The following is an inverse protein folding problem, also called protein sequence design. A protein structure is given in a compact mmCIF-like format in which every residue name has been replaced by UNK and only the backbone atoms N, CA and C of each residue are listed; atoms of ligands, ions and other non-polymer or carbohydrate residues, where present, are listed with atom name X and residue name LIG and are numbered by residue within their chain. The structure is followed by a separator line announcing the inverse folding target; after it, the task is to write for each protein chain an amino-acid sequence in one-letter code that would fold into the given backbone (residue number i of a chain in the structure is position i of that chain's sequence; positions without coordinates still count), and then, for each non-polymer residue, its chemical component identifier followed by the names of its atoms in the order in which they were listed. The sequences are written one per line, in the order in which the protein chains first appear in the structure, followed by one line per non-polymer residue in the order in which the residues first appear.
data_IF_613655832725
#
_entry.id   IF_613655832725
#
_cell.length_a   1.000
_cell.length_b   1.000
_cell.length_c   1.000
_cell.angle_alpha   90.00
_cell.angle_beta   90.00
_cell.angle_gamma   90.00
#
_symmetry.space_group_name_H-M   'P 1'
#
loop_
_entity.id
_entity.type
_entity.pdbx_description
1 polymer ?
#
# COMPACT_ATOMS: atom_id res chain seq x y z
N UNK A 1 1.78 5.33 12.67
CA UNK A 1 1.80 4.38 13.24
C UNK A 1 1.93 3.32 12.00
N UNK A 2 2.87 2.31 11.59
CA UNK A 2 3.07 1.47 10.54
C UNK A 2 1.98 0.16 10.84
N UNK A 3 1.08 -0.69 10.18
CA UNK A 3 0.47 -1.92 10.11
C UNK A 3 0.69 -2.69 9.10
N UNK A 4 0.44 -3.80 9.74
CA UNK A 4 0.73 -4.85 8.68
C UNK A 4 -0.27 -5.26 7.91
N UNK A 5 -0.33 -5.19 6.46
CA UNK A 5 -0.95 -5.55 5.59
C UNK A 5 -0.94 -5.93 4.50
N UNK A 6 -1.23 -7.46 3.63
CA UNK A 6 -1.00 -8.19 2.70
C UNK A 6 -1.73 -7.46 1.18
N UNK A 7 -1.05 -7.57 0.12
CA UNK A 7 -0.97 -7.76 -0.84
C UNK A 7 -1.65 -9.11 -1.65
N UNK A 8 -2.76 -9.31 -2.20
CA UNK A 8 -2.94 -10.32 -2.48
C UNK A 8 -3.90 -10.16 -4.09
N UNK A 9 -3.90 -9.23 -4.73
CA UNK A 9 -4.05 -8.90 -6.25
C UNK A 9 -3.77 -8.10 -6.65
N UNK A 10 -3.73 -7.11 -7.86
CA UNK A 10 -3.29 -6.51 -8.69
C UNK A 10 -3.74 -4.88 -8.31
N UNK A 11 -2.49 -4.82 -7.48
CA UNK A 11 -2.21 -3.08 -7.55
C UNK A 11 -1.20 -2.45 -8.11
N UNK A 12 -1.74 -1.48 -8.65
CA UNK A 12 -0.98 -0.70 -9.65
C UNK A 12 -0.98 0.70 -9.06
N UNK A 13 0.35 1.62 -9.14
CA UNK A 13 0.90 2.63 -8.71
C UNK A 13 1.76 3.50 -9.83
N UNK A 14 1.58 5.05 -9.37
CA UNK A 14 2.02 5.67 -10.33
C UNK A 14 3.27 6.74 -9.31
N UNK A 15 4.42 6.59 -9.92
CA UNK A 15 5.25 7.16 -9.10
C UNK A 15 5.62 8.34 -9.54
N UNK A 16 5.20 9.55 -9.25
CA UNK A 16 5.22 11.23 -10.19
C UNK A 16 4.48 11.33 -11.35
N UNK A 17 5.16 11.35 -12.66
CA UNK A 17 4.70 11.44 -14.09
C UNK A 17 5.48 9.96 -14.50
N UNK A 18 5.96 9.20 -13.62
CA UNK A 18 6.92 7.91 -14.28
C UNK A 18 5.70 7.41 -14.77
N UNK A 19 6.37 5.66 -15.48
CA UNK A 19 4.86 4.59 -15.50
C UNK A 19 4.08 4.03 -14.98
N UNK A 20 3.16 3.51 -15.19
CA UNK A 20 2.34 2.57 -14.13
C UNK A 20 3.39 1.80 -13.66
N UNK A 21 3.37 1.33 -12.35
CA UNK A 21 4.38 0.47 -11.67
C UNK A 21 3.18 -0.63 -10.67
N UNK A 22 3.41 -2.14 -10.31
CA UNK A 22 2.51 -2.76 -10.01
C UNK A 22 3.55 -2.91 -8.57
N UNK A 23 2.70 -3.17 -7.20
CA UNK A 23 3.08 -3.38 -6.05
C UNK A 23 2.91 -5.08 -6.26
N UNK A 24 4.35 -5.90 -5.74
CA UNK A 24 4.48 -7.08 -5.79
C UNK A 24 3.28 -7.97 -4.86
N UNK A 25 2.70 -8.96 -4.94
CA UNK A 25 1.75 -9.78 -3.94
C UNK A 25 2.79 -10.28 -2.85
N UNK A 26 2.33 -10.31 -1.42
CA UNK A 26 3.05 -10.17 -0.20
C UNK A 26 2.64 -9.34 0.91
N UNK A 27 3.37 -9.46 2.13
CA UNK A 27 3.83 -8.89 2.98
C UNK A 27 3.66 -7.46 3.20
N UNK A 28 3.40 -6.28 3.43
CA UNK A 28 3.70 -4.77 3.54
C UNK A 28 3.61 -4.05 4.85
N UNK A 29 3.95 -3.22 5.07
CA UNK A 29 3.78 -2.28 6.11
C UNK A 29 2.87 -0.88 5.43
N UNK A 30 1.93 -0.57 6.03
CA UNK A 30 1.03 0.26 5.90
C UNK A 30 1.12 1.88 6.85
N UNK A 31 1.45 2.93 6.05
CA UNK A 31 1.77 3.71 6.77
C UNK A 31 0.57 4.90 6.85
N UNK A 32 -0.55 4.98 7.38
CA UNK A 32 -2.04 5.67 6.60
C UNK A 32 -1.90 7.06 7.59
N UNK A 33 -1.79 8.45 6.78
CA UNK A 33 -2.60 9.54 7.22
C UNK A 33 -3.52 9.83 6.42
N UNK A 34 -4.38 11.67 6.03
CA UNK A 34 -5.19 11.68 6.49
C UNK A 34 -5.29 12.29 4.74
N UNK A 35 -4.10 11.63 4.08
CA UNK A 35 -3.79 11.84 2.88
C UNK A 35 -3.63 10.96 1.63
N UNK A 36 -2.76 10.42 2.30
CA UNK A 36 -1.90 9.41 1.65
C UNK A 36 -1.45 7.82 2.46
N UNK A 37 -1.22 6.89 2.08
CA UNK A 37 -0.84 6.02 2.80
C UNK A 37 0.35 5.30 1.77
N UNK A 38 1.72 5.81 2.95
CA UNK A 38 2.96 4.88 2.22
C UNK A 38 2.95 3.22 2.73
N UNK A 39 2.66 2.46 1.59
CA UNK A 39 2.95 1.09 1.67
C UNK A 39 5.45 0.97 1.33
N UNK A 40 5.50 -0.14 2.28
CA UNK A 40 6.84 -0.86 1.99
C UNK A 40 6.66 -2.19 2.91
N UNK A 41 7.75 -2.77 1.31
CA UNK A 41 8.09 -4.27 1.26
C UNK A 41 9.51 -4.60 1.41
N UNK A 42 10.04 -6.27 1.54
CA UNK A 42 10.90 -6.28 0.87
C UNK A 42 10.83 -6.70 -0.37
N UNK A 43 11.83 -6.80 -1.19
CA UNK A 43 11.87 -6.94 -2.86
C UNK A 43 13.45 -7.55 -3.02
N UNK A 44 13.56 -9.24 -2.90
CA UNK A 44 15.06 -9.74 -2.77
C UNK A 44 15.67 -8.93 -1.68
N UNK A 45 16.96 -8.29 -2.09
CA UNK A 45 17.64 -7.32 -1.03
C UNK A 45 17.59 -5.80 -1.35
N UNK A 46 16.23 -4.95 -1.64
CA UNK A 46 15.85 -4.04 -1.74
C UNK A 46 14.43 -3.84 -0.93
N UNK A 47 14.71 -2.24 -0.69
CA UNK A 47 13.07 -2.13 0.02
C UNK A 47 12.07 -1.12 -1.02
N UNK A 48 11.11 -1.78 -1.40
CA UNK A 48 10.08 -1.22 -1.73
C UNK A 48 9.39 -0.09 -1.32
N UNK A 49 8.48 0.81 -1.85
CA UNK A 49 8.17 1.98 -1.35
C UNK A 49 7.53 2.40 -2.57
N UNK A 50 5.81 2.63 -2.06
CA UNK A 50 5.16 3.25 -3.17
C UNK A 50 4.47 4.27 -1.74
N UNK A 51 4.11 5.72 -2.18
CA UNK A 51 2.89 6.59 -1.53
C UNK A 51 1.80 6.47 -2.78
N UNK A 52 0.42 6.21 -2.17
CA UNK A 52 -0.65 6.23 -2.79
C UNK A 52 -1.96 7.33 -2.04
N UNK A 53 -3.02 7.61 -2.94
CA UNK A 53 -4.15 8.58 -2.67
C UNK A 53 -4.85 7.63 -1.26
N UNK A 54 -5.13 7.84 -0.41
CA UNK A 54 -6.02 7.19 0.56
C UNK A 54 -7.15 6.64 0.42
N UNK A 55 -7.86 8.04 -1.16
CA UNK A 55 -9.10 6.74 -1.90
C UNK A 55 -8.23 5.73 -2.31
N UNK A 56 -7.62 6.15 -2.89
CA UNK A 56 -7.13 4.87 -4.19
C UNK A 56 -6.63 3.20 -2.85
N UNK A 57 -5.76 3.84 -1.84
CA UNK A 57 -5.48 2.62 -0.79
C UNK A 57 -6.94 1.82 -0.76
N UNK A 58 -7.89 2.89 0.19
CA UNK A 58 -9.63 2.26 0.99
C UNK A 58 -10.21 1.52 -0.94
N UNK A 59 -9.87 2.13 -2.00
CA UNK A 59 -10.74 1.52 -2.77
C UNK A 59 -9.96 -0.39 -3.22
N UNK A 60 -9.01 -0.08 -3.03
CA UNK A 60 -8.13 -1.50 -3.23
C UNK A 60 -8.08 -2.62 -2.11
N UNK A 61 -8.56 -2.12 -1.15
CA UNK A 61 -8.83 -2.34 0.31
C UNK A 61 -10.83 -3.37 -0.14
N UNK A 62 -11.41 -2.04 -0.32
CA UNK A 62 -12.79 -2.75 -1.12
C UNK A 62 -13.00 -3.63 -2.09
N UNK A 63 -12.01 -3.76 -2.60
CA UNK A 63 -11.90 -4.53 -3.86
C UNK A 63 -11.36 -6.02 -3.53
N UNK A 64 -10.97 -6.05 -2.76
CA UNK A 64 -9.96 -7.17 -1.89
C UNK A 64 -8.80 -7.30 -1.95
N UNK A 65 -8.21 -6.53 -2.87
CA UNK A 65 -6.95 -6.77 -3.55
C UNK A 65 -5.80 -6.43 -2.47
N UNK A 66 -5.99 -5.27 -1.14
CA UNK A 66 -5.17 -5.07 -0.20
C UNK A 66 -6.16 -6.03 1.11
N UNK A 67 -5.56 -6.48 1.83
CA UNK A 67 -5.95 -6.87 3.37
C UNK A 67 -5.50 -6.55 4.71
N UNK A 68 -6.10 -5.53 5.28
CA UNK A 68 -5.58 -5.68 6.38
C UNK A 68 -5.49 -6.42 7.48
N UNK A 69 -4.61 -6.75 8.40
CA UNK A 69 -4.21 -7.79 9.26
C UNK A 69 -5.09 -7.29 10.86
N UNK A 70 -5.60 -5.58 10.55
CA UNK A 70 -6.22 -5.71 11.93
C UNK A 70 -7.28 -4.17 11.33
N UNK A 71 -7.67 -3.50 12.27
CA UNK A 71 -8.51 -2.08 12.12
C UNK A 71 -7.81 -1.48 11.16
N UNK A 72 -8.18 -0.28 9.85
CA UNK A 72 -7.49 1.02 9.90
C UNK A 72 -7.01 2.11 10.81
N UNK A 73 -5.89 2.09 10.90
CA UNK A 73 -5.09 3.01 11.66
C UNK A 73 -4.75 4.14 11.58
N UNK A 74 -5.32 5.53 11.21
CA UNK A 74 -4.48 6.59 10.86
C UNK A 74 -3.92 7.43 11.59
N UNK A 75 -2.72 7.72 11.39
CA UNK A 75 -2.04 8.56 11.93
C UNK A 75 -2.62 9.79 11.75
N UNK A 76 -2.71 10.98 13.14
CA UNK A 76 -3.41 11.98 13.28
C UNK A 76 -2.51 13.47 13.62
#
# INVERSE_FOLDING_TARGET
MAQTAHIVGKVEYRAGDGPVAEIPEGPVEATITEVDVTLSWLEDEAHGLAAIPLGDFRRFVNEGKIKLDGPEKIES
#
